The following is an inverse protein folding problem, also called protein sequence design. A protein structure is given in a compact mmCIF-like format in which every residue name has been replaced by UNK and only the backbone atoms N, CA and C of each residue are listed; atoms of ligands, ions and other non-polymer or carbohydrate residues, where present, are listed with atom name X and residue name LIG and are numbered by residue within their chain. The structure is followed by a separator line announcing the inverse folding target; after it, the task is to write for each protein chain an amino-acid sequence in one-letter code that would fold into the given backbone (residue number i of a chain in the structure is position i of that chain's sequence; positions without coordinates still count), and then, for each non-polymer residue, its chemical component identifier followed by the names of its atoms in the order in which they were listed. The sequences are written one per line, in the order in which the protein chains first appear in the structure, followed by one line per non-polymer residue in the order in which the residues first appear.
data_IF_374465327877
#
_entry.id   IF_374465327877
#
_cell.length_a   1.000
_cell.length_b   1.000
_cell.length_c   1.000
_cell.angle_alpha   90.00
_cell.angle_beta   90.00
_cell.angle_gamma   90.00
#
_symmetry.space_group_name_H-M   'P 1'
#
loop_
_entity.id
_entity.type
_entity.pdbx_description
1 polymer ?
#
# COMPACT_ATOMS: atom_id res chain seq x y z
N UNK A 1 -5.72 -29.09 -12.75
CA UNK A 1 -4.87 -28.36 -13.96
C UNK A 1 -3.48 -28.10 -13.49
N UNK A 2 -2.50 -28.77 -14.21
CA UNK A 2 -1.05 -28.03 -13.80
C UNK A 2 -1.02 -27.12 -14.32
N UNK A 3 -0.29 -26.09 -13.38
CA UNK A 3 -0.20 -24.71 -13.78
C UNK A 3 1.23 -24.99 -14.88
N UNK A 4 1.87 -26.28 -15.57
CA UNK A 4 2.27 -26.54 -16.73
C UNK A 4 2.12 -26.28 -17.66
N UNK A 5 0.43 -26.25 -17.92
CA UNK A 5 0.25 -25.70 -19.04
C UNK A 5 0.13 -24.20 -19.05
N UNK A 6 0.56 -23.63 -18.69
CA UNK A 6 1.17 -22.03 -18.91
C UNK A 6 2.62 -21.73 -18.77
N UNK A 7 3.05 -22.42 -19.74
CA UNK A 7 4.84 -22.64 -19.44
C UNK A 7 5.13 -21.46 -20.60
N UNK A 8 6.42 -20.96 -20.07
CA UNK A 8 6.69 -20.02 -21.73
C UNK A 8 6.73 -20.40 -22.73
N UNK A 9 6.88 -21.73 -23.15
CA UNK A 9 7.26 -22.71 -24.21
C UNK A 9 5.64 -22.36 -24.66
N UNK A 10 4.71 -22.60 -24.44
CA UNK A 10 3.55 -22.51 -25.05
C UNK A 10 3.41 -21.02 -25.37
N UNK A 11 4.35 -20.19 -24.78
CA UNK A 11 4.23 -18.73 -25.09
C UNK A 11 4.73 -18.38 -26.56
N UNK A 12 4.28 -18.46 -27.73
CA UNK A 12 4.91 -17.41 -28.57
C UNK A 12 4.51 -15.99 -28.36
N UNK A 13 5.53 -15.52 -27.57
CA UNK A 13 5.17 -14.01 -27.18
C UNK A 13 5.54 -12.97 -27.77
N UNK A 14 4.99 -12.27 -28.16
CA UNK A 14 6.06 -11.16 -28.46
C UNK A 14 5.70 -10.01 -27.91
N UNK A 15 5.64 -9.30 -28.86
CA UNK A 15 5.74 -7.35 -28.27
C UNK A 15 4.58 -7.31 -27.22
N UNK A 16 4.75 -6.88 -26.36
CA UNK A 16 4.12 -6.58 -25.37
C UNK A 16 3.38 -5.35 -25.37
N UNK A 17 2.80 -4.94 -25.23
CA UNK A 17 1.99 -3.23 -25.49
C UNK A 17 2.91 -2.81 -24.79
N UNK A 18 2.63 -1.42 -25.33
CA UNK A 18 2.91 -0.53 -24.75
C UNK A 18 1.44 -0.06 -23.75
N UNK A 19 1.80 -0.03 -22.99
CA UNK A 19 1.02 0.53 -22.02
C UNK A 19 0.57 1.90 -22.47
N UNK A 20 -0.67 2.45 -22.90
CA UNK A 20 -0.54 4.06 -23.17
C UNK A 20 -0.41 4.86 -22.18
N UNK A 21 0.15 5.67 -22.08
CA UNK A 21 0.84 6.85 -21.42
C UNK A 21 -0.36 7.18 -21.99
N UNK A 22 -1.44 7.15 -21.99
CA UNK A 22 -2.93 7.69 -22.58
C UNK A 22 -3.44 8.72 -21.06
N UNK A 23 -2.33 9.32 -20.28
CA UNK A 23 -2.79 10.48 -19.22
C UNK A 23 -1.71 11.36 -20.02
N UNK A 24 -1.92 11.89 -21.21
CA UNK A 24 -1.34 13.08 -21.52
C UNK A 24 -3.17 13.82 -21.53
N UNK A 25 -3.37 14.36 -20.68
CA UNK A 25 -3.83 16.26 -20.90
C UNK A 25 -2.87 16.76 -21.08
N UNK A 26 -3.23 17.67 -22.44
CA UNK A 26 -2.34 18.05 -22.79
C UNK A 26 -2.11 19.14 -22.06
N UNK A 27 -1.02 20.12 -21.21
CA UNK A 27 -1.09 21.64 -22.13
C UNK A 27 0.62 21.57 -22.09
N UNK A 28 0.99 22.83 -23.14
CA UNK A 28 2.38 23.26 -22.73
C UNK A 28 3.68 22.94 -23.34
N UNK A 29 4.12 23.03 -24.85
CA UNK A 29 5.52 23.85 -25.03
C UNK A 29 6.43 24.39 -23.94
N UNK A 30 7.37 23.64 -23.18
CA UNK A 30 8.68 24.21 -23.99
C UNK A 30 9.77 23.63 -23.38
N UNK A 31 10.67 23.85 -24.42
CA UNK A 31 12.46 22.94 -24.71
C UNK A 31 13.16 22.93 -23.30
N UNK A 32 13.50 21.62 -23.52
CA UNK A 32 14.82 21.11 -23.24
C UNK A 32 15.09 20.86 -22.16
N UNK A 33 15.65 19.34 -21.74
CA UNK A 33 15.85 19.15 -20.62
C UNK A 33 15.88 17.79 -20.09
N UNK A 34 16.79 16.88 -20.37
CA UNK A 34 16.63 15.27 -19.79
C UNK A 34 15.67 14.91 -18.48
N UNK A 35 14.32 14.52 -19.10
CA UNK A 35 13.50 13.36 -18.48
C UNK A 35 13.73 12.37 -17.55
N UNK A 36 14.32 13.03 -16.33
CA UNK A 36 14.25 11.57 -15.01
C UNK A 36 13.01 11.72 -14.59
N UNK A 37 12.15 11.28 -14.72
CA UNK A 37 11.24 10.84 -13.92
C UNK A 37 11.47 10.04 -12.80
N UNK A 38 12.06 10.60 -11.58
CA UNK A 38 11.64 10.07 -10.51
C UNK A 38 10.34 10.61 -9.84
N UNK A 39 8.84 10.04 -9.61
CA UNK A 39 8.59 10.93 -8.81
C UNK A 39 8.57 10.51 -7.82
N UNK A 40 9.23 11.80 -7.31
CA UNK A 40 9.72 11.90 -6.01
C UNK A 40 8.27 12.41 -5.09
N UNK A 41 7.82 11.57 -3.85
CA UNK A 41 6.63 12.56 -3.22
C UNK A 41 6.89 13.86 -3.06
N UNK A 42 5.94 14.82 -3.31
CA UNK A 42 6.48 15.58 -3.23
C UNK A 42 6.26 16.25 -1.96
N UNK A 43 6.98 16.74 -0.93
CA UNK A 43 7.16 16.68 0.00
C UNK A 43 6.74 18.68 0.81
N UNK A 44 5.45 19.39 -0.11
CA UNK A 44 5.06 20.72 0.17
C UNK A 44 5.63 20.86 1.61
N UNK A 45 6.47 21.77 2.11
CA UNK A 45 6.20 21.76 3.39
C UNK A 45 5.04 22.41 3.89
N UNK A 46 4.74 21.68 5.21
CA UNK A 46 3.42 21.55 6.17
C UNK A 46 4.06 22.96 6.53
N UNK A 47 2.64 23.69 6.64
CA UNK A 47 2.72 25.28 6.94
C UNK A 47 2.30 24.91 9.00
N UNK A 48 3.23 25.20 10.05
CA UNK A 48 2.84 25.38 11.13
C UNK A 48 1.40 25.22 11.71
N UNK A 49 0.64 25.81 10.82
CA UNK A 49 -0.75 26.33 11.22
C UNK A 49 -1.39 24.76 10.99
N UNK A 50 -1.00 24.10 9.88
CA UNK A 50 -1.39 22.89 9.05
C UNK A 50 -1.34 21.76 10.65
N UNK A 51 -0.46 22.00 10.91
CA UNK A 51 0.53 20.72 12.24
C UNK A 51 -0.89 20.68 13.18
N UNK A 52 -1.12 22.21 13.79
CA UNK A 52 -1.77 22.45 14.93
C UNK A 52 -3.09 22.25 14.21
N UNK A 53 -4.17 22.35 13.66
CA UNK A 53 -5.16 22.11 13.13
C UNK A 53 -5.25 20.81 12.66
N UNK A 54 -4.70 20.06 12.18
CA UNK A 54 -4.74 18.76 11.74
C UNK A 54 -4.67 17.57 13.03
N UNK A 55 -3.77 18.70 14.06
CA UNK A 55 -3.56 18.09 15.46
C UNK A 55 -4.55 17.82 16.59
N UNK A 56 -6.11 19.07 16.19
CA UNK A 56 -7.00 18.89 16.96
C UNK A 56 -8.02 18.28 16.16
N UNK A 57 -7.74 17.80 14.57
CA UNK A 57 -9.00 16.62 14.21
C UNK A 57 -8.26 15.10 15.05
N UNK A 58 -7.09 15.43 14.89
CA UNK A 58 -6.70 13.83 15.29
C UNK A 58 -7.20 13.59 16.71
N UNK A 59 -7.19 14.56 17.51
CA UNK A 59 -8.13 13.98 18.96
C UNK A 59 -9.00 13.68 18.70
N UNK A 60 -10.14 13.90 17.84
CA UNK A 60 -11.28 13.69 17.61
C UNK A 60 -11.39 11.69 17.10
N UNK A 61 -10.15 11.43 16.44
CA UNK A 61 -10.45 9.81 16.31
C UNK A 61 -9.91 8.65 17.11
N UNK A 62 -9.91 9.66 18.42
CA UNK A 62 -9.84 8.38 19.92
C UNK A 62 -11.34 8.30 20.27
N UNK A 63 -12.42 8.98 19.66
CA UNK A 63 -13.60 8.86 19.59
C UNK A 63 -14.66 8.38 19.21
N UNK A 64 -14.02 7.39 17.79
CA UNK A 64 -14.81 6.61 16.89
C UNK A 64 -15.46 7.22 16.15
N UNK A 65 -14.92 8.42 15.53
CA UNK A 65 -15.30 9.49 14.40
C UNK A 65 -15.51 8.57 12.84
N UNK A 66 -16.44 8.87 12.83
CA UNK A 66 -17.19 7.89 11.04
C UNK A 66 -16.51 8.48 10.22
N UNK A 67 -15.92 7.75 9.34
CA UNK A 67 -15.55 8.31 8.15
C UNK A 67 -16.56 9.07 7.41
N UNK A 68 -16.26 10.44 6.97
CA UNK A 68 -16.68 11.01 5.98
C UNK A 68 -17.44 10.67 4.32
N UNK A 69 -16.69 9.58 3.72
CA UNK A 69 -17.03 8.64 2.79
C UNK A 69 -18.08 7.75 2.72
N UNK A 70 -18.02 7.10 3.49
CA UNK A 70 -18.39 5.69 3.91
C UNK A 70 -18.75 5.45 5.83
N UNK A 71 -19.51 6.56 5.98
CA UNK A 71 -19.91 6.30 6.96
C UNK A 71 -19.01 5.27 8.62
N UNK A 72 -18.11 4.66 8.09
CA UNK A 72 -17.28 3.52 8.69
C UNK A 72 -17.12 4.09 10.07
N UNK A 73 -16.98 3.68 11.11
CA UNK A 73 -16.39 3.93 12.08
C UNK A 73 -14.84 4.02 12.34
N UNK A 74 -14.21 4.91 12.45
CA UNK A 74 -12.73 4.76 11.93
C UNK A 74 -11.60 4.52 13.09
N UNK A 75 -10.66 3.52 13.05
CA UNK A 75 -9.80 2.95 13.98
C UNK A 75 -8.41 4.33 14.10
N UNK A 76 -8.63 4.51 15.33
CA UNK A 76 -7.33 5.74 15.99
C UNK A 76 -5.71 5.58 15.60
N UNK A 77 -5.18 6.00 14.77
CA UNK A 77 -3.71 5.55 14.43
C UNK A 77 -2.88 5.47 15.92
N UNK A 78 -3.14 6.24 16.63
CA UNK A 78 -2.47 5.94 18.17
C UNK A 78 -2.27 4.75 18.64
N UNK A 79 -3.86 4.25 18.50
CA UNK A 79 -4.39 2.64 19.19
C UNK A 79 -3.50 1.73 18.07
N UNK A 80 -3.34 1.54 16.69
CA UNK A 80 -2.69 0.81 16.23
C UNK A 80 -1.05 0.99 16.53
N UNK A 81 -0.16 1.91 16.67
CA UNK A 81 0.80 2.18 17.35
C UNK A 81 1.08 1.66 18.75
N UNK A 82 0.28 1.60 19.21
CA UNK A 82 -0.29 0.82 20.81
C UNK A 82 0.58 -0.51 20.41
N UNK A 83 -0.37 -1.34 19.80
CA UNK A 83 -1.03 -2.74 19.59
C UNK A 83 0.64 -3.09 18.94
N UNK A 84 0.90 -2.52 17.81
CA UNK A 84 2.41 -3.00 17.06
C UNK A 84 3.43 -2.65 18.60
N UNK A 85 3.39 -1.29 19.37
CA UNK A 85 4.52 -1.62 20.41
C UNK A 85 4.19 -2.62 21.26
N UNK A 86 3.29 -3.34 21.89
CA UNK A 86 2.73 -4.35 22.64
C UNK A 86 3.21 -5.13 22.07
N UNK A 87 3.09 -5.57 20.71
CA UNK A 87 3.22 -6.68 20.76
C UNK A 87 2.27 -7.63 20.17
N UNK A 88 1.04 -7.12 20.10
CA UNK A 88 -0.26 -7.45 19.99
C UNK A 88 -0.58 -9.07 18.78
N UNK A 89 0.07 -8.26 17.73
CA UNK A 89 -0.11 -9.43 16.75
C UNK A 89 0.93 -10.12 16.64
N UNK A 90 1.97 -10.96 17.29
CA UNK A 90 2.69 -11.73 17.53
C UNK A 90 2.11 -13.04 18.45
N UNK A 91 0.83 -12.88 19.24
CA UNK A 91 0.17 -13.50 20.16
C UNK A 91 -0.52 -14.43 19.58
N UNK A 92 -1.13 -15.42 20.32
CA UNK A 92 -2.43 -16.28 19.77
C UNK A 92 -3.33 -15.22 19.10
N UNK A 93 -3.98 -16.34 17.96
CA UNK A 93 -4.78 -15.15 17.30
C UNK A 93 -6.30 -14.83 17.95
N UNK A 94 -6.83 -15.60 19.23
CA UNK A 94 -7.59 -15.29 20.57
C UNK A 94 -7.67 -13.68 21.13
N UNK A 95 -6.66 -13.88 21.68
CA UNK A 95 -6.31 -12.47 22.15
C UNK A 95 -6.36 -11.29 21.00
N UNK A 96 -6.07 -11.41 19.95
CA UNK A 96 -5.59 -10.14 18.69
C UNK A 96 -7.56 -10.49 18.42
N UNK A 97 -8.00 -11.12 18.36
CA UNK A 97 -9.73 -11.16 17.98
C UNK A 97 -10.33 -10.48 18.93
N UNK A 98 -10.39 -11.04 20.37
CA UNK A 98 -10.74 -10.21 21.63
C UNK A 98 -10.62 -8.32 21.59
N UNK A 99 -8.96 -8.53 21.26
CA UNK A 99 -8.89 -6.31 21.13
C UNK A 99 -9.29 -6.18 19.76
N UNK A 100 -9.75 -7.17 19.14
CA UNK A 100 -10.49 -5.95 17.88
C UNK A 100 -11.98 -5.92 17.66
N UNK A 101 -12.64 -7.02 18.79
CA UNK A 101 -13.89 -7.44 18.99
C UNK A 101 -14.42 -6.02 19.05
N UNK A 102 -14.39 -4.79 19.70
CA UNK A 102 -15.06 -3.28 19.61
C UNK A 102 -14.44 -2.36 18.41
N UNK A 103 -13.88 -2.91 17.53
CA UNK A 103 -13.85 -2.64 15.83
C UNK A 103 -14.30 -3.30 14.87
N UNK A 104 -15.17 -4.12 15.04
CA UNK A 104 -15.59 -5.07 13.89
C UNK A 104 -16.14 -3.92 12.82
N UNK A 105 -16.69 -3.10 13.44
CA UNK A 105 -17.86 -2.48 12.30
C UNK A 105 -16.89 -1.50 11.53
N UNK A 106 -15.49 -1.56 11.75
CA UNK A 106 -14.53 -0.76 11.27
C UNK A 106 -14.05 -1.08 10.23
N UNK A 107 -14.41 -2.46 9.75
CA UNK A 107 -13.67 -3.19 8.64
C UNK A 107 -14.59 -3.50 7.43
N UNK A 108 -14.11 -3.66 6.46
CA UNK A 108 -15.48 -4.11 5.25
C UNK A 108 -14.14 -4.64 4.18
N UNK A 109 -15.23 -5.51 3.28
CA UNK A 109 -14.81 -6.32 2.01
C UNK A 109 -13.89 -7.38 2.49
N UNK A 110 -12.34 -6.98 2.08
CA UNK A 110 -11.07 -8.22 2.26
C UNK A 110 -11.07 -8.46 3.50
N UNK A 111 -10.96 -7.29 4.47
CA UNK A 111 -10.77 -6.83 5.86
C UNK A 111 -11.18 -7.87 6.65
N UNK A 112 -12.99 -7.33 6.54
CA UNK A 112 -14.03 -8.46 7.18
C UNK A 112 -13.97 -9.78 7.14
N UNK A 113 -13.51 -10.49 5.43
CA UNK A 113 -13.63 -11.52 5.07
C UNK A 113 -12.62 -12.33 5.74
N UNK A 114 -11.42 -11.72 6.15
CA UNK A 114 -9.95 -12.34 7.12
C UNK A 114 -10.34 -12.03 8.30
N UNK A 115 -10.78 -11.12 8.80
CA UNK A 115 -11.50 -11.21 10.25
C UNK A 115 -12.50 -12.83 10.60
N UNK A 116 -13.60 -12.99 10.11
CA UNK A 116 -14.09 -14.38 9.68
C UNK A 116 -13.49 -15.36 9.22
N UNK A 117 -12.47 -15.77 8.68
CA UNK A 117 -11.70 -16.70 8.51
C UNK A 117 -10.85 -16.82 9.31
N UNK A 118 -10.12 -15.95 10.31
CA UNK A 118 -9.53 -15.62 11.50
C UNK A 118 -10.18 -16.35 12.71
N UNK A 119 -11.31 -15.89 12.84
CA UNK A 119 -12.56 -16.38 13.56
C UNK A 119 -12.96 -17.72 13.60
N UNK A 120 -13.24 -18.22 12.56
CA UNK A 120 -13.25 -19.55 12.16
C UNK A 120 -11.83 -20.43 12.89
N UNK A 121 -10.93 -20.30 12.38
CA UNK A 121 -9.71 -20.84 12.57
C UNK A 121 -9.73 -20.59 14.24
N UNK A 122 -9.64 -19.69 14.59
CA UNK A 122 -9.34 -19.26 16.45
C UNK A 122 -10.37 -20.17 16.96
N UNK A 123 -11.01 -21.15 16.88
CA UNK A 123 -12.05 -21.95 17.25
C UNK A 123 -11.82 -23.21 17.44
N UNK A 124 -10.60 -23.53 16.29
CA UNK A 124 -10.36 -24.85 15.97
C UNK A 124 -8.68 -24.77 16.93
N UNK A 125 -7.93 -23.61 16.88
CA UNK A 125 -6.58 -23.73 16.70
C UNK A 125 -6.14 -22.17 17.77
N UNK A 126 -7.41 -21.66 18.89
CA UNK A 126 -6.92 -20.56 19.28
C UNK A 126 -5.65 -19.64 19.66
N UNK A 127 -4.11 -21.22 20.54
CA UNK A 127 -3.26 -20.49 20.67
C UNK A 127 -2.48 -19.97 19.06
N UNK A 128 -2.52 -20.13 17.96
CA UNK A 128 -2.07 -19.77 16.65
C UNK A 128 -2.07 -18.45 16.41
N UNK A 129 -0.64 -17.80 16.20
CA UNK A 129 -0.80 -16.80 15.09
C UNK A 129 -1.20 -16.38 14.33
N UNK A 130 -1.83 -15.31 13.90
CA UNK A 130 -2.40 -15.22 12.08
C UNK A 130 -1.47 -15.22 11.35
N UNK A 131 0.05 -15.22 11.72
CA UNK A 131 0.70 -15.88 10.40
C UNK A 131 0.92 -17.39 10.31
N UNK A 132 0.71 -17.91 11.34
CA UNK A 132 0.50 -19.75 11.37
C UNK A 132 -0.75 -20.02 10.98
N UNK A 133 -2.22 -19.47 10.91
CA UNK A 133 -3.31 -19.87 10.69
C UNK A 133 -3.17 -19.04 9.23
N UNK A 134 -2.62 -18.31 8.39
CA UNK A 134 -2.29 -17.65 7.22
C UNK A 134 -1.56 -18.84 6.25
N UNK A 135 -0.50 -19.08 6.43
CA UNK A 135 0.19 -20.84 6.79
C UNK A 135 -0.45 -21.89 5.72
N UNK A 136 -1.03 -21.60 7.28
CA UNK A 136 -2.30 -23.59 6.89
C UNK A 136 -3.00 -23.36 5.75
N UNK A 137 -3.59 -22.20 5.66
CA UNK A 137 -4.78 -22.12 4.08
C UNK A 137 -4.53 -21.68 2.74
N UNK A 138 -2.77 -20.94 3.21
CA UNK A 138 -2.45 -20.70 2.07
C UNK A 138 -2.41 -21.62 0.80
N UNK A 139 -2.30 -23.32 0.82
CA UNK A 139 -2.50 -23.93 -0.05
C UNK A 139 -3.85 -23.91 -1.16
N UNK A 140 -5.05 -23.72 -0.34
CA UNK A 140 -6.21 -23.58 -0.63
C UNK A 140 -6.01 -22.30 -1.45
N UNK A 141 -6.19 -21.12 -0.70
CA UNK A 141 -5.95 -19.58 -1.56
C UNK A 141 -5.08 -19.96 -2.92
N UNK A 142 -4.05 -20.29 -2.92
CA UNK A 142 -3.13 -20.43 -3.75
C UNK A 142 -3.60 -20.91 -5.24
N UNK A 143 -4.55 -22.41 -4.77
CA UNK A 143 -5.03 -23.07 -5.91
C UNK A 143 -6.30 -22.16 -6.24
N UNK A 144 -7.12 -21.50 -5.49
CA UNK A 144 -8.07 -20.31 -5.81
C UNK A 144 -6.93 -19.36 -6.82
N UNK A 145 -6.34 -18.67 -6.33
CA UNK A 145 -5.83 -17.44 -7.21
C UNK A 145 -4.93 -18.33 -8.56
N UNK A 146 -4.69 -19.34 -8.66
CA UNK A 146 -4.33 -19.74 -10.01
C UNK A 146 -5.48 -20.16 -10.86
N UNK A 147 -6.65 -20.62 -10.73
CA UNK A 147 -7.21 -20.79 -11.52
C UNK A 147 -7.51 -19.38 -11.99
N UNK A 148 -7.82 -18.00 -11.37
CA UNK A 148 -8.22 -17.27 -12.07
C UNK A 148 -7.28 -16.23 -12.72
N UNK A 149 -5.68 -16.75 -12.57
CA UNK A 149 -4.74 -16.05 -13.22
C UNK A 149 -4.52 -16.98 -14.43
N UNK A 150 -4.84 -18.71 -14.56
CA UNK A 150 -4.43 -19.10 -15.71
C UNK A 150 -5.53 -18.42 -16.93
N UNK A 151 -6.87 -18.33 -16.64
CA UNK A 151 -6.80 -17.78 -18.21
C UNK A 151 -6.56 -16.26 -18.78
N UNK A 152 -6.17 -15.54 -17.79
CA UNK A 152 -5.33 -13.91 -18.27
C UNK A 152 -4.42 -14.25 -19.09
N UNK A 153 -3.10 -15.58 -18.24
CA UNK A 153 -2.42 -15.37 -19.03
C UNK A 153 -2.05 -15.92 -20.29
N UNK A 154 -3.33 -17.04 -20.80
CA UNK A 154 -3.94 -18.11 -21.47
C UNK A 154 -4.15 -16.33 -22.55
N UNK A 155 -5.35 -15.51 -22.22
CA UNK A 155 -5.64 -14.34 -22.87
C UNK A 155 -4.12 -13.87 -23.74
N UNK A 156 -3.58 -13.18 -22.22
CA UNK A 156 -2.28 -12.81 -22.78
C UNK A 156 -1.53 -13.79 -24.06
N UNK A 157 -1.19 -14.50 -23.73
CA UNK A 157 -0.23 -15.59 -24.80
C UNK A 157 -0.81 -15.29 -26.57
N UNK A 158 -2.35 -15.57 -25.91
CA UNK A 158 -2.96 -15.30 -27.39
C UNK A 158 -3.07 -13.81 -27.99
N UNK A 159 -3.09 -12.89 -27.26
CA UNK A 159 -2.65 -11.25 -27.75
C UNK A 159 -1.14 -11.54 -28.64
N UNK A 160 -0.38 -12.03 -27.62
CA UNK A 160 1.26 -11.90 -28.46
C UNK A 160 1.47 -12.28 -29.47
N UNK A 161 0.58 -13.38 -30.23
CA UNK A 161 1.12 -14.07 -31.22
C UNK A 161 0.72 -13.04 -32.35
N UNK A 162 0.09 -12.00 -32.19
CA UNK A 162 0.20 -10.63 -32.97
C UNK A 162 1.34 -9.99 -32.89
N UNK A 163 2.23 -10.02 -32.29
CA UNK A 163 3.45 -9.27 -31.98
C UNK A 163 4.38 -9.60 -32.74
N UNK A 164 5.51 -8.16 -33.43
CA UNK A 164 6.32 -8.26 -34.21
C UNK A 164 7.92 -8.74 -33.55
N UNK A 165 8.42 -10.12 -34.22
CA UNK A 165 9.56 -10.97 -33.29
C UNK A 165 10.63 -10.27 -32.83
N UNK A 166 10.56 -9.03 -33.11
CA UNK A 166 11.27 -8.30 -31.38
C UNK A 166 11.25 -8.41 -30.44
N UNK A 167 10.26 -8.21 -30.50
CA UNK A 167 9.42 -8.18 -28.85
C UNK A 167 9.34 -9.68 -28.62
N UNK A 168 9.33 -10.31 -29.21
CA UNK A 168 8.53 -12.21 -28.75
C UNK A 168 9.55 -12.33 -27.92
N UNK A 169 11.14 -12.40 -28.29
CA UNK A 169 12.15 -12.90 -27.11
C UNK A 169 11.77 -12.26 -25.90
N UNK A 170 11.36 -11.17 -25.26
CA UNK A 170 11.86 -10.62 -24.17
C UNK A 170 10.25 -10.58 -23.62
N UNK A 171 9.01 -10.89 -23.98
CA UNK A 171 7.96 -11.41 -23.80
C UNK A 171 7.63 -12.78 -22.84
N UNK A 172 8.42 -13.82 -23.92
CA UNK A 172 8.69 -15.35 -23.69
C UNK A 172 9.27 -15.10 -22.26
N UNK A 173 10.87 -14.39 -22.45
CA UNK A 173 11.31 -14.29 -20.88
C UNK A 173 10.73 -13.96 -20.29
N UNK A 174 10.07 -13.02 -20.01
CA UNK A 174 8.91 -12.59 -18.55
C UNK A 174 7.98 -13.31 -18.58
N UNK A 175 6.94 -14.16 -19.33
CA UNK A 175 6.46 -15.64 -19.14
C UNK A 175 6.95 -16.71 -18.57
N UNK A 176 8.24 -16.46 -18.78
CA UNK A 176 8.88 -17.90 -18.12
C UNK A 176 9.58 -17.40 -16.58
N UNK A 177 9.81 -16.16 -16.07
CA UNK A 177 10.47 -16.22 -15.17
C UNK A 177 9.02 -15.77 -14.50
N UNK A 178 7.95 -15.04 -15.01
CA UNK A 178 6.55 -14.95 -14.21
C UNK A 178 5.61 -16.32 -14.16
N UNK A 179 6.18 -17.84 -14.39
CA UNK A 179 5.85 -18.98 -14.74
C UNK A 179 6.42 -19.84 -13.68
N UNK A 180 7.74 -19.37 -13.45
CA UNK A 180 8.72 -19.78 -12.23
C UNK A 180 8.21 -19.25 -11.06
N UNK A 181 7.74 -17.77 -10.60
CA UNK A 181 7.51 -17.30 -9.68
C UNK A 181 5.92 -16.98 -9.32
N UNK A 182 4.87 -17.62 -10.25
CA UNK A 182 3.78 -18.42 -10.15
C UNK A 182 4.01 -19.69 -9.35
N UNK A 183 5.10 -20.55 -9.32
CA UNK A 183 5.20 -21.60 -9.08
C UNK A 183 6.07 -22.12 -7.77
N UNK A 184 6.63 -20.69 -7.51
CA UNK A 184 7.49 -20.63 -6.13
C UNK A 184 8.90 -21.17 -6.50
N UNK A 185 9.36 -21.65 -7.82
CA UNK A 185 10.54 -22.23 -8.44
C UNK A 185 11.28 -21.07 -7.79
N UNK A 186 12.27 -21.27 -7.52
CA UNK A 186 13.77 -20.57 -7.44
C UNK A 186 14.50 -19.91 -8.85
N UNK A 187 14.54 -18.43 -8.79
CA UNK A 187 15.06 -18.03 -9.82
C UNK A 187 16.59 -17.08 -9.71
N UNK A 188 17.25 -17.27 -10.49
CA UNK A 188 18.18 -15.97 -10.46
C UNK A 188 17.99 -14.98 -10.28
N UNK A 189 18.04 -13.56 -9.56
CA UNK A 189 17.53 -12.27 -9.40
C UNK A 189 19.17 -11.56 -9.35
N UNK A 190 19.51 -10.79 -9.90
CA UNK A 190 20.40 -9.52 -9.92
C UNK A 190 20.36 -8.91 -8.85
N UNK A 191 21.39 -8.56 -8.27
CA UNK A 191 21.36 -7.40 -7.06
C UNK A 191 20.90 -5.69 -7.99
N UNK A 192 20.34 -5.62 -7.02
CA UNK A 192 19.80 -3.97 -7.16
C UNK A 192 20.17 -2.89 -6.04
N UNK A 193 21.19 -1.89 -6.37
CA UNK A 193 21.65 -1.25 -5.61
C UNK A 193 20.31 -0.42 -5.03
N UNK A 194 19.57 0.04 -6.05
CA UNK A 194 18.12 1.16 -6.07
C UNK A 194 16.89 0.34 -5.45
N UNK A 195 16.91 -0.61 -5.29
CA UNK A 195 15.98 -1.48 -4.23
C UNK A 195 16.76 -1.93 -2.89
N UNK A 196 17.93 -2.38 -2.54
CA UNK A 196 18.54 -2.59 -1.80
C UNK A 196 18.30 -1.26 -0.82
N UNK A 197 18.51 -0.02 -1.52
CA UNK A 197 18.45 1.75 -0.84
C UNK A 197 16.98 1.95 -0.70
N UNK A 198 16.27 1.60 -1.45
CA UNK A 198 14.91 1.69 -0.95
C UNK A 198 14.15 0.64 0.24
N UNK A 199 14.52 -0.52 0.14
CA UNK A 199 14.50 -1.53 1.06
C UNK A 199 14.68 -1.03 2.54
N UNK A 200 15.80 -0.63 2.50
CA UNK A 200 16.54 -0.07 4.06
C UNK A 200 16.09 1.07 4.00
N UNK A 201 15.68 2.01 3.91
CA UNK A 201 14.88 3.31 4.06
C UNK A 201 13.56 2.82 4.53
N UNK A 202 12.83 2.09 3.72
CA UNK A 202 11.34 1.63 4.46
C UNK A 202 11.81 0.70 5.96
N UNK A 203 12.57 0.63 5.98
CA UNK A 203 13.27 -0.63 7.44
C UNK A 203 13.72 0.38 8.77
N UNK A 204 14.02 1.84 7.71
CA UNK A 204 14.37 2.64 8.40
C UNK A 204 13.44 3.44 9.61
N UNK A 205 12.37 3.75 8.33
CA UNK A 205 10.86 4.33 8.54
C UNK A 205 10.13 3.40 9.84
N UNK A 206 10.37 2.06 9.91
CA UNK A 206 9.97 1.07 10.65
C UNK A 206 10.32 1.32 12.11
N UNK A 207 12.11 1.54 12.18
CA UNK A 207 12.70 1.61 13.48
C UNK A 207 12.40 2.75 13.75
N UNK A 208 12.42 4.21 12.93
CA UNK A 208 12.22 5.52 13.61
C UNK A 208 10.71 5.61 14.08
N UNK A 209 9.85 5.34 13.93
CA UNK A 209 8.54 5.09 14.51
C UNK A 209 8.17 4.46 15.72
N UNK A 210 9.30 3.83 16.35
CA UNK A 210 8.98 3.16 17.74
C UNK A 210 10.41 2.86 18.11
N UNK A 211 11.58 3.35 17.80
CA UNK A 211 12.97 2.86 18.62
C UNK A 211 13.47 3.93 19.42
N UNK A 212 14.79 3.61 20.24
CA UNK A 212 15.50 4.44 20.74
C UNK A 212 16.55 5.06 20.10
N UNK A 213 17.19 6.02 20.99
CA UNK A 213 18.08 7.10 20.26
C UNK A 213 19.48 6.35 18.97
N UNK A 214 19.47 4.87 20.01
CA UNK A 214 20.88 3.92 19.77
C UNK A 214 20.87 2.90 18.21
N UNK A 215 19.43 2.59 18.36
CA UNK A 215 19.15 2.17 17.25
C UNK A 215 18.83 3.37 15.84
N UNK A 216 18.30 4.01 15.96
CA UNK A 216 18.24 5.57 15.30
C UNK A 216 19.87 5.75 14.63
N UNK A 217 20.84 6.16 15.18
CA UNK A 217 22.43 6.07 15.37
C UNK A 217 22.95 5.12 13.91
N UNK A 218 22.46 3.87 14.58
CA UNK A 218 22.96 2.40 13.66
C UNK A 218 22.43 2.51 12.06
N UNK A 219 20.98 2.77 12.23
CA UNK A 219 20.23 3.05 11.12
C UNK A 219 20.93 4.09 10.26
N UNK A 220 21.08 4.65 10.65
CA UNK A 220 21.65 6.56 9.42
C UNK A 220 22.83 6.03 9.42
N UNK A 221 23.56 5.31 9.76
CA UNK A 221 24.93 4.97 9.80
C UNK A 221 25.05 3.54 8.75
N UNK A 222 23.91 2.66 8.73
CA UNK A 222 23.65 1.95 7.68
C UNK A 222 23.57 2.65 6.35
N UNK A 223 22.26 3.21 5.77
CA UNK A 223 22.04 4.32 5.05
C UNK A 223 23.41 4.72 4.78
N UNK A 224 23.82 5.38 5.61
CA UNK A 224 25.60 6.11 5.01
C UNK A 224 26.13 5.42 4.05
N UNK A 225 26.31 4.16 4.26
CA UNK A 225 27.20 3.17 3.85
C UNK A 225 26.51 3.02 2.82
N UNK A 226 25.02 2.14 2.88
CA UNK A 226 24.57 2.02 1.64
C UNK A 226 25.14 2.88 0.45
N UNK A 227 25.08 3.68 0.79
CA UNK A 227 24.83 5.06 -0.04
C UNK A 227 26.38 4.65 -1.43
N UNK A 228 27.37 4.27 -0.54
CA UNK A 228 28.58 4.02 -1.56
C UNK A 228 28.03 2.39 -2.59
N UNK A 229 27.29 1.99 -2.51
CA UNK A 229 26.45 0.92 -3.87
C UNK A 229 26.39 1.65 -5.12
N UNK A 230 27.59 1.30 -6.11
CA UNK A 230 27.77 1.92 -7.03
C UNK A 230 26.62 1.27 -8.03
N UNK A 231 26.01 2.42 -8.90
CA UNK A 231 25.22 1.28 -9.91
C UNK A 231 25.57 0.71 -11.20
N UNK A 232 26.78 0.41 -11.34
CA UNK A 232 27.46 -0.32 -12.38
C UNK A 232 27.22 -1.90 -12.53
N UNK A 233 27.28 -2.54 -13.58
CA UNK A 233 27.38 -4.20 -13.16
C UNK A 233 28.81 -4.92 -14.12
N UNK A 234 29.52 -4.12 -13.65
CA UNK A 234 30.71 -4.43 -14.14
C UNK A 234 31.43 -5.67 -13.29
N UNK A 235 32.75 -6.57 -13.19
CA UNK A 235 33.26 -7.65 -12.29
C UNK A 235 33.46 -6.41 -11.32
N UNK A 236 34.62 -5.71 -11.19
CA UNK A 236 34.78 -4.96 -10.38
C UNK A 236 34.05 -4.21 -9.34
N UNK A 237 33.00 -3.60 -9.90
CA UNK A 237 31.55 -3.11 -9.49
C UNK A 237 30.80 -4.87 -8.35
N UNK A 238 30.76 -5.35 -8.83
CA UNK A 238 30.15 -6.71 -8.42
C UNK A 238 31.45 -6.94 -6.53
N UNK A 239 32.24 -7.03 -6.97
CA UNK A 239 33.28 -7.09 -5.64
C UNK A 239 33.44 -6.31 -4.79
N UNK A 240 33.25 -4.37 -5.48
CA UNK A 240 33.34 -3.85 -4.51
C UNK A 240 31.44 -3.84 -3.76
N UNK A 241 30.58 -4.17 -4.52
CA UNK A 241 29.51 -4.30 -3.83
C UNK A 241 29.00 -5.34 -2.67
N UNK A 242 30.21 -6.22 -2.83
CA UNK A 242 30.36 -7.35 -1.70
C UNK A 242 31.09 -7.25 -0.66
N UNK A 243 32.29 -5.92 -0.52
CA UNK A 243 32.63 -5.44 0.30
C UNK A 243 31.83 -4.36 1.37
N UNK A 244 31.15 -3.75 0.23
CA UNK A 244 30.20 -2.84 1.04
C UNK A 244 28.67 -3.99 1.56
N UNK A 245 28.68 -4.69 1.35
CA UNK A 245 27.50 -5.33 2.11
C UNK A 245 28.34 -6.08 3.14
N UNK A 246 29.57 -6.86 3.27
CA UNK A 246 29.90 -7.17 4.21
C UNK A 246 30.56 -6.12 5.42
N UNK A 247 30.81 -4.93 4.93
CA UNK A 247 31.16 -3.64 6.01
C UNK A 247 29.49 -3.17 6.56
N UNK A 248 28.46 -3.25 6.13
CA UNK A 248 27.18 -3.25 6.30
C UNK A 248 26.88 -4.43 7.83
N UNK A 249 27.15 -5.65 6.98
CA UNK A 249 26.95 -6.86 7.96
C UNK A 249 27.79 -6.98 9.28
N UNK A 250 28.89 -5.98 9.60
CA UNK A 250 30.01 -6.09 10.75
C UNK A 250 29.06 -4.83 11.44
N UNK A 251 28.90 -4.01 10.74
CA UNK A 251 28.12 -2.77 11.32
C UNK A 251 26.70 -3.26 12.17
N UNK A 252 25.75 -4.32 11.58
CA UNK A 252 24.87 -5.12 11.85
C UNK A 252 25.03 -5.50 13.10
N UNK A 253 26.00 -6.39 12.84
CA UNK A 253 26.08 -7.38 14.30
C UNK A 253 27.22 -7.27 15.06
N UNK A 254 27.85 -5.37 14.98
CA UNK A 254 28.14 -5.27 16.48
C UNK A 254 27.07 -4.00 17.00
N UNK A 255 25.62 -4.04 16.55
CA UNK A 255 25.08 -2.93 17.02
C UNK A 255 23.96 -3.77 17.85
N UNK A 256 23.10 -3.12 18.24
CA UNK A 256 21.77 -3.40 18.86
C UNK A 256 20.77 -4.11 18.25
N UNK A 257 20.74 -3.58 16.62
CA UNK A 257 19.77 -4.32 15.40
C UNK A 257 20.78 -5.48 14.96
N UNK A 258 21.55 -5.94 15.69
CA UNK A 258 21.95 -7.35 15.76
C UNK A 258 20.85 -8.49 15.35
N UNK A 259 20.10 -8.54 16.08
CA UNK A 259 18.91 -9.40 16.13
C UNK A 259 17.83 -8.81 14.88
N UNK A 260 17.59 -7.72 14.41
CA UNK A 260 16.96 -7.77 13.47
C UNK A 260 16.17 -8.30 12.01
N UNK A 261 15.38 -9.07 12.12
CA UNK A 261 15.07 -10.10 11.14
C UNK A 261 15.11 -9.63 9.60
N UNK A 262 15.06 -7.94 9.30
CA UNK A 262 14.07 -7.16 8.21
C UNK A 262 15.35 -7.09 7.61
N UNK A 263 16.80 -6.24 8.85
CA UNK A 263 17.93 -6.23 8.33
C UNK A 263 18.60 -7.39 7.78
N UNK A 264 18.69 -8.40 8.90
CA UNK A 264 19.47 -9.92 8.36
C UNK A 264 19.13 -10.61 7.31
N UNK A 265 17.12 -10.40 6.85
CA UNK A 265 16.63 -10.88 5.57
C UNK A 265 17.26 -10.00 4.36
N UNK A 266 17.16 -8.49 4.34
CA UNK A 266 17.75 -7.65 3.99
C UNK A 266 19.22 -8.37 3.31
N UNK A 267 20.00 -8.19 3.92
CA UNK A 267 21.59 -8.36 3.82
C UNK A 267 21.98 -10.25 3.08
N UNK A 268 21.20 -11.37 3.26
CA UNK A 268 20.90 -12.49 3.43
C UNK A 268 20.78 -12.57 1.69
N UNK A 269 19.25 -11.71 1.29
CA UNK A 269 18.99 -12.13 0.31
C UNK A 269 19.64 -11.36 -0.49
N UNK A 270 20.61 -10.27 -0.25
CA UNK A 270 21.58 -9.23 -1.22
C UNK A 270 22.89 -10.16 -1.20
N UNK A 271 23.29 -11.06 -0.54
CA UNK A 271 24.19 -12.11 -0.95
C UNK A 271 24.00 -12.88 -1.90
N UNK A 272 23.15 -13.35 -1.16
CA UNK A 272 22.64 -14.54 -2.63
C UNK A 272 22.20 -13.93 -4.06
N UNK A 273 21.96 -12.68 -3.87
CA UNK A 273 21.69 -11.94 -5.47
C UNK A 273 22.78 -11.55 -5.68
N UNK A 274 23.94 -11.06 -5.06
CA UNK A 274 25.49 -11.01 -5.88
C UNK A 274 26.21 -12.23 -6.05
N UNK A 275 25.50 -13.19 -5.33
CA UNK A 275 26.17 -14.85 -5.85
C UNK A 275 25.40 -15.34 -6.99
N UNK A 276 24.71 -14.51 -7.76
CA UNK A 276 23.82 -15.46 -8.68
C UNK A 276 22.81 -17.08 -8.17
N UNK A 277 22.97 -16.86 -6.88
CA UNK A 277 21.88 -17.68 -5.80
C UNK A 277 20.52 -18.07 -6.48
N UNK A 278 19.56 -19.11 -7.02
CA UNK A 278 18.43 -19.67 -6.79
C UNK A 278 17.53 -19.44 -5.63
N UNK A 279 16.67 -17.41 -5.38
CA UNK A 279 16.01 -17.41 -4.80
C UNK A 279 14.34 -17.92 -5.17
N UNK A 280 13.49 -17.90 -3.98
CA UNK A 280 12.13 -18.37 -4.33
C UNK A 280 11.73 -16.36 -4.26
N UNK A 281 11.26 -15.75 -5.74
CA UNK A 281 10.29 -14.92 -5.68
C UNK A 281 9.32 -14.81 -5.65
N UNK A 282 8.41 -14.50 -4.58
CA UNK A 282 7.03 -14.23 -5.60
C UNK A 282 6.35 -13.52 -6.08
N UNK A 283 5.04 -14.37 -6.90
CA UNK A 283 4.69 -13.32 -8.09
C UNK A 283 4.09 -12.26 -7.47
N UNK A 284 4.21 -11.15 -8.02
CA UNK A 284 4.32 -9.57 -8.29
C UNK A 284 3.25 -8.92 -9.23
N UNK A 285 2.03 -8.65 -8.66
CA UNK A 285 1.17 -7.98 -10.07
C UNK A 285 1.49 -6.74 -10.73
N UNK A 286 1.80 -5.95 -9.37
CA UNK A 286 2.63 -4.68 -10.07
C UNK A 286 4.32 -4.71 -11.06
N UNK A 287 4.62 -5.69 -10.71
CA UNK A 287 6.22 -6.17 -10.98
C UNK A 287 6.32 -5.94 -12.13
N UNK A 288 5.21 -7.50 -12.36
CA UNK A 288 4.38 -7.83 -13.77
C UNK A 288 4.09 -6.93 -14.39
N UNK A 289 3.42 -5.85 -14.60
CA UNK A 289 2.86 -4.89 -15.19
C UNK A 289 3.65 -3.93 -15.75
N UNK A 290 4.66 -3.54 -14.72
CA UNK A 290 5.74 -2.70 -15.18
C UNK A 290 6.83 -3.33 -15.78
N UNK A 291 6.85 -4.55 -15.53
CA UNK A 291 7.90 -5.10 -16.90
C UNK A 291 6.97 -5.15 -18.00
N UNK A 292 5.84 -5.76 -18.31
CA UNK A 292 5.38 -5.90 -19.55
C UNK A 292 5.01 -4.51 -19.86
N UNK A 293 5.19 -3.13 -19.24
CA UNK A 293 5.33 -1.89 -19.96
C UNK A 293 6.59 -1.76 -20.43
N UNK A 294 7.77 -2.04 -19.94
CA UNK A 294 8.98 -1.79 -20.37
C UNK A 294 9.17 -2.31 -21.65
N UNK A 295 8.63 -3.77 -21.89
CA UNK A 295 9.24 -4.38 -23.09
C UNK A 295 8.05 -3.95 -24.06
N UNK A 296 6.65 -3.06 -23.78
CA UNK A 296 6.19 -2.63 -24.55
C UNK A 296 5.98 -1.16 -25.11
N UNK A 297 6.77 -0.52 -24.56
CA UNK A 297 7.46 0.67 -24.82
C UNK A 297 6.98 1.74 -25.80
N UNK A 298 7.76 1.09 -26.97
CA UNK A 298 7.97 1.19 -28.11
C UNK A 298 7.03 0.51 -29.38
N UNK A 299 6.12 0.06 -28.97
CA UNK A 299 5.06 -0.14 -29.72
C UNK A 299 4.51 0.84 -30.58
N UNK A 300 4.39 -0.01 -31.56
CA UNK A 300 3.52 0.93 -33.00
C UNK A 300 1.98 0.80 -33.05
N UNK A 301 1.74 -0.48 -33.01
CA UNK A 301 0.57 -0.78 -32.72
C UNK A 301 -0.27 -0.57 -31.37
N UNK A 302 -0.63 0.71 -31.06
CA UNK A 302 -1.81 1.68 -30.36
C UNK A 302 -2.77 0.34 -29.28
N UNK A 303 -3.25 0.21 -30.47
CA UNK A 303 -4.62 -1.02 -30.19
C UNK A 303 -3.90 -2.19 -28.96
N UNK A 304 -3.06 -3.09 -29.81
CA UNK A 304 -2.67 -3.93 -29.58
C UNK A 304 -2.22 -4.18 -28.04
N UNK A 305 -1.29 -2.74 -27.86
CA UNK A 305 -0.57 -2.49 -27.18
C UNK A 305 -2.06 -2.35 -25.42
N UNK A 306 -2.74 -1.68 -25.94
CA UNK A 306 -3.83 -1.06 -24.95
C UNK A 306 -4.67 -2.13 -24.58
N UNK A 307 -4.80 -3.25 -25.44
CA UNK A 307 -5.43 -4.47 -25.33
C UNK A 307 -4.67 -5.49 -24.26
N UNK A 308 -3.41 -5.64 -24.73
CA UNK A 308 -2.27 -6.47 -23.43
C UNK A 308 -2.83 -5.88 -22.14
N UNK A 309 -2.59 -4.67 -22.13
CA UNK A 309 -2.25 -3.97 -20.95
C UNK A 309 -3.49 -3.98 -20.30
N UNK A 310 -4.63 -3.90 -20.52
CA UNK A 310 -6.21 -4.55 -20.04
C UNK A 310 -6.80 -5.77 -19.46
N UNK A 311 -5.60 -6.66 -20.70
CA UNK A 311 -5.88 -8.31 -20.02
C UNK A 311 -5.31 -8.05 -18.77
N UNK A 312 -3.86 -7.67 -18.95
CA UNK A 312 -3.03 -8.00 -17.63
C UNK A 312 -3.46 -7.54 -16.28
N UNK A 313 -4.28 -5.91 -16.52
CA UNK A 313 -4.76 -5.27 -15.77
C UNK A 313 -6.28 -6.35 -15.12
N UNK A 314 -6.57 -7.57 -15.81
CA UNK A 314 -7.69 -8.12 -14.65
C UNK A 314 -6.80 -9.39 -14.03
N UNK A 315 -5.65 -9.19 -13.87
CA UNK A 315 -5.01 -10.14 -12.85
C UNK A 315 -4.95 -9.41 -11.73
N UNK A 316 -5.94 -10.35 -10.69
CA UNK A 316 -6.25 -10.40 -9.85
C UNK A 316 -5.51 -9.48 -8.31
N UNK A 317 -5.92 -8.35 -7.81
CA UNK A 317 -5.30 -7.82 -6.40
C UNK A 317 -5.35 -8.43 -5.22
N UNK A 318 -4.43 -7.55 -4.08
CA UNK A 318 -5.03 -7.90 -2.63
C UNK A 318 -6.03 -7.28 -2.37
N UNK A 319 -6.32 -6.01 -3.08
CA UNK A 319 -7.17 -5.09 -2.46
C UNK A 319 -8.58 -5.90 -2.87
N UNK A 320 -8.55 -6.72 -4.16
CA UNK A 320 -10.10 -7.34 -4.93
C UNK A 320 -10.21 -8.83 -4.54
N UNK A 321 -9.00 -9.41 -4.63
CA UNK A 321 -8.96 -10.91 -3.95
C UNK A 321 -8.53 -11.26 -2.82
N UNK A 322 -9.48 -11.92 -2.18
CA UNK A 322 -9.04 -12.63 -0.88
C UNK A 322 -7.66 -13.57 -1.01
N UNK A 323 -8.13 -14.41 -2.09
CA UNK A 323 -6.62 -15.63 -2.20
C UNK A 323 -5.37 -14.76 -2.60
N UNK A 324 -5.52 -13.36 -3.82
CA UNK A 324 -4.56 -12.27 -3.52
C UNK A 324 -4.01 -11.82 -2.36
N UNK A 325 -5.02 -11.59 -1.54
CA UNK A 325 -4.62 -10.57 -0.24
C UNK A 325 -3.72 -11.53 0.74
N UNK A 326 -4.44 -13.11 0.96
CA UNK A 326 -3.84 -14.40 1.77
C UNK A 326 -2.61 -14.78 1.60
N UNK A 327 -2.10 -14.81 -0.30
CA UNK A 327 -0.79 -14.92 -0.38
C UNK A 327 0.26 -13.90 -0.45
N UNK A 328 -0.11 -12.56 -0.52
CA UNK A 328 0.89 -11.53 0.24
C UNK A 328 0.85 -11.71 1.81
N UNK A 329 -0.27 -11.87 2.63
CA UNK A 329 -0.07 -11.67 3.92
C UNK A 329 0.19 -12.67 4.10
N UNK A 330 0.58 -14.11 4.34
CA UNK A 330 1.09 -15.34 4.68
C UNK A 330 2.85 -15.22 4.72
N UNK A 331 3.53 -14.14 3.83
CA UNK A 331 4.78 -13.85 3.15
C UNK A 331 5.43 -12.75 4.12
N UNK A 332 3.92 -11.89 5.19
CA UNK A 332 4.63 -11.00 6.07
C UNK A 332 4.76 -11.81 7.21
N UNK A 333 5.72 -10.29 8.23
CA UNK A 333 5.28 -10.59 10.00
C UNK A 333 4.35 -10.66 10.34
N UNK A 334 4.24 -11.19 11.57
CA UNK A 334 2.72 -11.01 12.06
C UNK A 334 2.11 -9.46 12.69
N UNK A 335 3.58 -8.47 12.60
CA UNK A 335 3.09 -7.39 12.31
C UNK A 335 2.87 -6.43 10.93
N UNK A 336 3.40 -7.06 10.38
CA UNK A 336 2.78 -6.58 8.75
C UNK A 336 1.31 -6.99 8.49
N UNK A 337 0.79 -8.47 9.25
CA UNK A 337 -0.03 -8.73 8.70
C UNK A 337 -1.27 -8.16 9.57
N UNK A 338 -1.48 -7.90 10.77
CA UNK A 338 -1.79 -7.03 11.79
C UNK A 338 -2.20 -5.52 10.90
N UNK A 339 -0.98 -5.00 10.46
CA UNK A 339 -0.92 -3.41 9.54
C UNK A 339 -1.85 -3.47 8.65
N UNK A 340 -1.58 -4.61 7.59
CA UNK A 340 -2.12 -4.68 6.49
C UNK A 340 -3.86 -5.13 6.88
N UNK A 341 -4.33 -5.11 7.67
CA UNK A 341 -5.39 -6.06 8.15
C UNK A 341 -6.00 -4.49 8.57
N UNK A 342 -5.52 -3.59 9.74
CA UNK A 342 -5.66 -2.13 10.29
C UNK A 342 -6.13 -1.44 9.29
N UNK A 343 -4.94 -1.13 8.69
CA UNK A 343 -4.89 0.23 8.01
C UNK A 343 -5.62 0.47 6.96
N UNK A 344 -6.58 0.14 6.50
CA UNK A 344 -7.77 0.79 5.22
C UNK A 344 -8.90 1.23 6.71
N UNK A 345 -8.77 0.66 7.52
CA UNK A 345 -9.61 1.75 8.39
C UNK A 345 -9.43 2.69 9.59
N UNK A 346 -7.64 2.25 9.67
CA UNK A 346 -7.42 3.95 10.10
C UNK A 346 -7.94 5.63 9.78
N UNK A 347 -7.95 6.19 11.24
CA UNK A 347 -8.33 7.35 10.47
C UNK A 347 -7.40 8.19 9.64
N UNK A 348 -7.20 9.25 8.85
CA UNK A 348 -6.69 10.26 8.06
C UNK A 348 -7.13 11.27 8.31
N UNK A 349 -6.50 12.52 7.77
CA UNK A 349 -7.02 13.36 7.88
C UNK A 349 -7.11 13.70 6.38
N UNK A 350 -8.39 14.20 6.32
CA UNK A 350 -8.77 14.35 4.73
C UNK A 350 -9.24 15.91 4.68
N UNK A 351 -8.75 16.79 3.26
CA UNK A 351 -9.00 18.04 3.06
C UNK A 351 -10.39 18.25 1.67
N UNK A 352 -11.54 18.51 2.04
CA UNK A 352 -12.77 18.49 1.85
C UNK A 352 -11.99 19.28 0.48
N UNK A 353 -11.98 20.38 -0.05
CA UNK A 353 -10.64 21.21 -0.79
C UNK A 353 -9.81 20.70 -0.88
N UNK A 354 -9.26 19.88 -1.93
CA UNK A 354 -7.90 18.84 -1.81
C UNK A 354 -7.03 20.31 -2.13
N UNK A 355 -6.23 19.59 -1.02
CA UNK A 355 -4.61 20.71 -1.57
C UNK A 355 -4.00 20.84 -2.29
N UNK A 356 -3.90 20.16 -3.49
CA UNK A 356 -3.15 19.97 -4.89
C UNK A 356 -4.63 20.64 -5.46
N UNK A 357 -5.43 21.36 -5.21
CA UNK A 357 -6.22 22.58 -5.81
C UNK A 357 -6.36 23.89 -5.25
N UNK A 358 -4.82 23.72 -4.18
CA UNK A 358 -5.55 25.03 -3.81
C UNK A 358 -6.10 25.05 -1.94
N UNK A 359 -6.63 24.04 -2.32
CA UNK A 359 -7.70 23.86 -0.43
C UNK A 359 -6.78 24.35 0.79
N UNK A 360 -7.09 25.19 1.20
CA UNK A 360 -6.62 25.74 2.66
C UNK A 360 -6.29 24.46 3.92
N UNK A 361 -4.93 25.27 4.39
CA UNK A 361 -4.64 24.02 5.66
C UNK A 361 -5.49 24.20 6.88
N UNK A 362 -6.78 24.67 6.30
CA UNK A 362 -7.72 25.35 7.76
C UNK A 362 -8.32 23.83 8.46
N UNK A 363 -9.14 23.82 10.17
CA UNK A 363 -9.96 23.12 10.27
C UNK A 363 -10.93 22.65 9.12
N UNK A 364 -11.55 23.82 9.56
CA UNK A 364 -13.20 23.41 8.65
C UNK A 364 -13.07 22.82 7.27
N UNK A 365 -11.92 23.18 6.55
CA UNK A 365 -11.72 21.88 5.35
C UNK A 365 -11.30 20.86 5.72
N UNK A 366 -10.73 20.21 7.34
CA UNK A 366 -10.45 19.38 7.52
C UNK A 366 -11.41 17.87 8.15
N UNK A 367 -11.74 17.12 7.21
CA UNK A 367 -12.53 16.12 7.55
C UNK A 367 -12.05 14.68 8.38
N UNK A 368 -12.45 13.84 8.57
CA UNK A 368 -12.07 12.33 9.26
C UNK A 368 -12.51 11.39 7.84
N UNK A 369 -11.31 10.77 6.97
CA UNK A 369 -11.90 9.76 6.22
C UNK A 369 -10.60 8.36 6.43
N UNK A 370 -10.98 7.21 6.69
CA UNK A 370 -10.51 5.83 6.73
C UNK A 370 -9.16 5.99 5.52
N UNK A 371 -8.01 5.64 6.12
CA UNK A 371 -6.97 5.90 4.80
C UNK A 371 -7.14 5.11 3.74
N UNK A 372 -8.17 3.79 2.72
CA UNK A 372 -8.59 3.49 2.56
C UNK A 372 -9.43 4.51 1.36
N UNK A 373 -10.11 5.28 2.18
CA UNK A 373 -10.89 6.31 1.09
C UNK A 373 -10.31 7.33 0.76
N UNK A 374 -9.43 8.09 1.53
CA UNK A 374 -8.49 8.73 1.34
C UNK A 374 -7.29 8.68 0.23
N UNK A 375 -6.60 7.11 0.33
CA UNK A 375 -5.96 6.92 -0.82
C UNK A 375 -6.65 6.23 -2.18
N UNK A 376 -7.84 6.23 -1.69
CA UNK A 376 -8.35 6.27 -3.43
C UNK A 376 -8.74 7.60 -3.82
N UNK A 377 -9.28 8.31 -3.44
CA UNK A 377 -9.86 9.73 -3.85
C UNK A 377 -8.46 10.85 -4.36
N UNK A 378 -7.89 10.55 -3.77
CA UNK A 378 -6.64 11.45 -4.05
C UNK A 378 -6.82 12.66 -3.85
N UNK A 379 -6.83 13.40 -5.40
CA UNK A 379 -6.87 15.28 -6.00
C UNK A 379 -8.49 15.20 -6.36
N UNK A 380 -9.09 13.66 -6.09
CA UNK A 380 -10.82 13.96 -7.06
C UNK A 380 -11.85 14.80 -6.35
N UNK A 381 -12.23 16.28 -7.15
CA UNK A 381 -13.16 16.85 -6.52
C UNK A 381 -13.91 16.43 -5.52
N UNK A 382 -14.70 16.91 -4.53
CA UNK A 382 -15.65 16.85 -3.74
C UNK A 382 -16.70 16.80 -4.51
N UNK A 383 -17.32 16.88 -5.52
CA UNK A 383 -18.26 16.90 -6.24
C UNK A 383 -18.28 15.80 -7.11
N UNK A 384 -17.18 15.50 -7.45
CA UNK A 384 -17.30 14.38 -8.38
C UNK A 384 -16.97 13.30 -7.49
N UNK A 385 -16.44 13.09 -5.75
CA UNK A 385 -16.66 12.06 -5.47
C UNK A 385 -17.86 11.90 -4.74
N UNK A 386 -19.19 12.77 -4.94
CA UNK A 386 -20.22 12.48 -4.32
C UNK A 386 -21.12 11.69 -5.72
N UNK A 387 -20.70 12.14 -6.90
CA UNK A 387 -21.18 11.20 -8.06
C UNK A 387 -20.59 9.77 -8.03
N UNK A 388 -19.22 9.59 -7.64
CA UNK A 388 -19.18 8.04 -7.53
C UNK A 388 -19.89 7.74 -6.64
N UNK A 389 -20.09 8.13 -5.43
CA UNK A 389 -20.58 7.83 -3.84
C UNK A 389 -22.34 8.77 -3.44
N UNK A 390 -22.87 8.02 -3.97
CA UNK A 390 -24.48 8.85 -3.55
C UNK A 390 -24.53 8.84 -2.33
N UNK A 391 -24.54 8.08 -1.32
CA UNK A 391 -24.83 7.67 -0.03
C UNK A 391 -23.44 9.21 0.59
N UNK A 392 -22.77 9.99 0.15
CA UNK A 392 -22.00 10.68 0.71
C UNK A 392 -22.43 12.07 1.68
N UNK A 393 -23.53 12.28 0.99
CA UNK A 393 -24.41 12.99 2.19
C UNK A 393 -25.03 12.65 3.13
N UNK A 394 -25.38 11.63 3.23
CA UNK A 394 -26.05 10.59 4.90
C UNK A 394 -24.50 10.71 5.29
N UNK A 395 -23.23 10.19 4.83
CA UNK A 395 -22.11 9.90 5.86
C UNK A 395 -21.51 11.52 6.33
N UNK A 396 -21.74 12.50 5.72
CA UNK A 396 -21.84 13.99 6.23
C UNK A 396 -22.61 14.14 7.18
N UNK A 397 -23.67 13.76 6.94
CA UNK A 397 -24.68 14.08 8.30
C UNK A 397 -24.13 13.37 9.61
N UNK A 398 -24.01 11.85 9.53
CA UNK A 398 -23.26 10.58 10.57
C UNK A 398 -21.99 11.88 11.03
N UNK A 399 -20.86 12.50 10.38
CA UNK A 399 -20.07 12.78 10.57
C UNK A 399 -20.51 13.54 11.62
N UNK A 400 -21.32 14.89 11.26
CA UNK A 400 -21.59 16.03 11.92
C UNK A 400 -22.17 16.04 13.00
N UNK A 401 -23.52 14.83 12.72
CA UNK A 401 -23.54 14.61 14.31
C UNK A 401 -23.06 13.99 15.09
N UNK A 402 -22.13 13.40 15.11
CA UNK A 402 -21.23 12.67 16.15
C UNK A 402 -20.19 14.04 16.71
N UNK A 403 -19.66 14.94 15.64
CA UNK A 403 -19.01 16.13 16.00
C UNK A 403 -19.90 16.94 17.22
N UNK A 404 -21.41 17.15 17.26
CA UNK A 404 -22.16 17.89 17.67
C UNK A 404 -22.39 16.93 19.05
N UNK A 405 -22.07 15.12 19.18
CA UNK A 405 -22.77 14.79 20.13
C UNK A 405 -21.12 15.14 20.93
N UNK A 406 -19.75 14.89 20.76
CA UNK A 406 -18.79 15.30 21.39
C UNK A 406 -18.55 16.42 21.33
N UNK A 407 -18.98 16.99 21.58
CA UNK A 407 -19.67 18.89 21.97
C UNK A 407 -20.01 18.85 22.82
N UNK A 408 -21.37 18.12 22.90
CA UNK A 408 -22.45 17.72 24.10
C UNK A 408 -21.59 17.30 25.21
N UNK A 409 -20.72 16.59 24.99
CA UNK A 409 -19.89 15.43 25.89
C UNK A 409 -18.91 16.49 26.71
N UNK A 410 -18.59 17.63 25.96
CA UNK A 410 -17.23 18.61 26.55
C UNK A 410 -15.94 18.33 25.95
N UNK A 411 -15.77 17.29 25.26
CA UNK A 411 -14.54 16.91 24.15
C UNK A 411 -14.29 18.25 23.79
N UNK A 412 -14.76 18.76 22.91
CA UNK A 412 -14.25 20.61 22.23
C UNK A 412 -13.49 21.19 23.64
N UNK A 413 -14.60 21.40 24.40
CA UNK A 413 -13.85 22.39 25.50
C UNK A 413 -12.48 21.60 26.08
N UNK A 414 -12.61 20.38 26.52
CA UNK A 414 -11.47 19.41 27.17
C UNK A 414 -10.31 19.79 26.46
N UNK A 415 -10.48 19.91 24.76
CA UNK A 415 -9.44 19.82 23.81
C UNK A 415 -8.87 21.22 23.02
N UNK A 416 -9.27 22.09 23.70
CA UNK A 416 -9.41 23.51 23.08
C UNK A 416 -9.80 23.37 21.33
N UNK A 417 -10.60 22.84 21.46
CA UNK A 417 -11.63 22.96 19.66
C UNK A 417 -12.63 23.63 19.92
N UNK A 418 -12.32 24.87 18.84
CA UNK A 418 -13.92 25.99 18.45
C UNK A 418 -14.75 25.19 18.61
N UNK A 419 -16.17 25.40 19.09
CA UNK A 419 -16.99 24.89 18.73
C UNK A 419 -17.78 25.35 17.18
N UNK A 420 -17.04 26.51 16.63
CA UNK A 420 -17.42 26.87 15.39
C UNK A 420 -17.05 26.24 14.63
N UNK A 421 -16.22 25.78 14.64
CA UNK A 421 -15.12 24.34 13.85
C UNK A 421 -16.63 23.06 13.45
N UNK A 422 -18.08 22.95 13.87
CA UNK A 422 -18.95 22.26 13.34
C UNK A 422 -20.00 23.08 12.05
N UNK A 423 -20.12 24.59 12.43
CA UNK A 423 -20.73 25.49 11.31
C UNK A 423 -19.83 25.68 10.55
N UNK A 424 -18.40 25.97 10.71
CA UNK A 424 -17.31 26.00 9.14
C UNK A 424 -17.23 25.01 8.36
N UNK A 425 -17.17 24.12 9.07
CA UNK A 425 -17.32 22.52 8.37
C UNK A 425 -18.33 22.71 7.37
N UNK A 426 -19.71 22.54 8.31
CA UNK A 426 -21.04 22.32 7.38
C UNK A 426 -20.96 23.42 6.38
N UNK A 427 -20.52 24.36 6.32
CA UNK A 427 -20.23 25.66 5.24
C UNK A 427 -19.71 25.18 4.64
N UNK A 428 -18.43 24.40 4.65
CA UNK A 428 -17.09 23.82 3.35
C UNK A 428 -17.64 23.19 2.74
N UNK A 429 -18.76 21.76 3.61
CA UNK A 429 -19.53 20.85 2.53
C UNK A 429 -20.75 21.45 2.14
N UNK A 430 -21.45 22.32 2.05
CA UNK A 430 -22.24 23.17 1.59
C UNK A 430 -21.30 23.34 0.53
N UNK A 431 -20.31 24.53 0.43
CA UNK A 431 -20.24 25.16 -0.47
C UNK A 431 -19.22 24.45 -1.83
N UNK A 432 -18.31 22.93 -1.23
CA UNK A 432 -17.67 22.61 -2.27
C UNK A 432 -18.82 21.11 -2.48
N UNK A 433 -19.88 21.28 -2.20
CA UNK A 433 -20.60 20.08 -3.21
C UNK A 433 -21.73 21.10 -4.03
N UNK A 434 -21.20 22.06 -4.60
CA UNK A 434 -22.31 23.48 -5.10
C UNK A 434 -23.63 23.61 -4.52
N UNK A 435 -23.61 23.65 -3.43
CA UNK A 435 -25.07 23.82 -2.88
C UNK A 435 -25.84 22.73 -2.42
N UNK A 436 -25.57 21.40 -2.78
CA UNK A 436 -26.13 20.58 -2.80
C UNK A 436 -26.63 19.27 -1.48
N UNK A 437 -25.53 19.83 -0.17
CA UNK A 437 -25.68 19.40 1.00
C UNK A 437 -25.53 20.54 1.99
N UNK A 438 -26.91 20.14 2.20
CA UNK A 438 -27.61 21.29 3.71
C UNK A 438 -27.67 20.42 4.79
N UNK A 439 -26.40 20.40 5.64
CA UNK A 439 -26.31 19.86 6.85
C UNK A 439 -27.36 20.11 7.88
N UNK A 440 -27.76 18.94 8.44
CA UNK A 440 -28.43 19.69 9.92
C UNK A 440 -27.82 20.22 10.75
N UNK A 441 -27.66 21.27 11.26
CA UNK A 441 -27.56 21.60 12.97
C UNK A 441 -28.09 21.92 14.27
N UNK A 442 -29.55 21.45 14.17
CA UNK A 442 -30.69 21.79 15.16
C UNK A 442 -30.07 20.83 16.67
N UNK A 443 -29.61 20.17 16.66
CA UNK A 443 -28.82 19.31 17.42
C UNK A 443 -27.91 20.41 18.06
N UNK A 444 -27.19 21.31 18.06
CA UNK A 444 -26.31 21.92 18.23
C UNK A 444 -26.75 22.89 19.46
N UNK A 445 -28.29 22.91 19.18
CA UNK A 445 -28.73 24.28 20.13
C UNK A 445 -29.67 22.87 21.30
N UNK A 446 -29.64 21.67 21.22
CA UNK A 446 -30.38 20.68 21.98
C UNK A 446 -29.56 20.53 23.72
#
# INVERSE_FOLDING_TARGET
MRVQAITASNLNIHKAMSVSSSAKSGHAQDSNGTNNLSVMPCYYPVSFSSIQNSGKLRILFAYKLPCIYSGIPMIDPKQLSRWIKNGLFSRPVSEVLNVLAPHRDSFRGIEAKVLELLDARAKVHPEMTMKQILNEVKPVYFRRLRKKQIPIFRELIEESHKLPDKYQYKFRQLMDETSKKLNEKPIVVPFSSYEFKYKLSKIKDDIHNGSDVKSKKVMNKLIKEAKRFSNSTNANTIENQKKVLTFLDIILRKSVLKNNAQLRDLLDTSYSRLNDDKIVVPFSRKAFLYDLARIIEDLSDKNLHDKMFQIAQKLPTSKESMSAYIMKAASDSNDKIGYRLIWPSIASVEHIHPRSCGGPDELANFAGATTRENSTRKSVPFTEQMQLRPLTPMYCQWYVDKLIELYHQGVFARNNINPRYISDFAGTIYNESNHRIKLNLSKMHE
#
